data_IF_107936124465
#
_entry.id   IF_107936124465
#
_cell.length_a   1.000
_cell.length_b   1.000
_cell.length_c   1.000
_cell.angle_alpha   90.00
_cell.angle_beta   90.00
_cell.angle_gamma   90.00
#
_symmetry.space_group_name_H-M   'P 1'
#
loop_
_entity.id
_entity.type
_entity.pdbx_description
1 polymer ?
#
# COMPACT_ATOMS: atom_id res chain seq x y z
N UNK A 1 13.06 1.22 29.16
CA UNK A 1 11.69 2.62 28.78
C UNK A 1 11.77 1.71 27.14
N UNK A 2 10.64 1.64 27.06
CA UNK A 2 10.80 1.44 25.04
C UNK A 2 11.18 2.42 24.70
N UNK A 3 11.87 1.86 23.70
CA UNK A 3 12.40 2.79 22.37
C UNK A 3 11.79 3.50 21.65
N UNK A 4 11.51 4.39 21.67
CA UNK A 4 10.67 5.77 20.47
C UNK A 4 10.69 5.19 19.04
N UNK A 5 9.66 5.23 18.45
CA UNK A 5 9.49 4.96 17.32
C UNK A 5 10.40 5.16 16.14
N UNK A 6 10.80 4.93 15.20
CA UNK A 6 11.64 6.06 14.04
C UNK A 6 10.39 6.53 13.38
N UNK A 7 8.90 6.02 13.23
CA UNK A 7 8.30 7.27 13.05
C UNK A 7 8.18 8.74 13.74
N UNK A 8 8.23 8.59 15.29
CA UNK A 8 8.06 9.99 15.66
C UNK A 8 9.35 10.62 15.56
N UNK A 9 10.68 10.39 14.53
CA UNK A 9 11.14 11.43 13.69
C UNK A 9 10.61 11.80 12.70
N UNK A 10 10.29 13.03 12.81
CA UNK A 10 9.62 13.84 11.58
C UNK A 10 9.81 13.89 9.94
N UNK A 11 11.60 13.61 10.09
CA UNK A 11 12.71 13.63 8.54
C UNK A 11 12.31 12.09 8.30
N UNK A 12 12.31 10.92 9.20
CA UNK A 12 11.92 9.57 9.00
C UNK A 12 10.61 9.53 7.98
N UNK A 13 9.97 9.93 8.85
CA UNK A 13 8.49 9.88 8.40
C UNK A 13 8.15 10.58 7.09
N UNK A 14 8.82 11.96 7.14
CA UNK A 14 8.37 12.37 5.98
C UNK A 14 9.05 11.76 4.43
N UNK A 15 10.26 11.04 4.51
CA UNK A 15 10.79 10.38 3.49
C UNK A 15 10.29 9.06 3.36
N UNK A 16 9.72 8.24 4.44
CA UNK A 16 8.96 7.04 4.00
C UNK A 16 7.71 7.21 3.23
N UNK A 17 6.99 8.40 3.88
CA UNK A 17 5.87 8.63 3.25
C UNK A 17 5.81 9.30 1.65
N UNK A 18 6.86 9.80 1.30
CA UNK A 18 7.46 9.96 0.19
C UNK A 18 7.95 9.07 -0.93
N UNK A 19 8.34 7.78 -0.36
CA UNK A 19 8.20 6.59 -1.08
C UNK A 19 6.81 5.97 -1.25
N UNK A 20 6.02 6.13 -0.49
CA UNK A 20 4.78 5.19 -0.30
C UNK A 20 3.99 6.24 -1.39
N UNK A 21 3.74 7.50 -1.63
CA UNK A 21 3.16 7.98 -2.58
C UNK A 21 3.71 8.12 -3.77
N UNK A 22 5.41 7.60 -4.03
CA UNK A 22 5.51 7.46 -5.52
C UNK A 22 5.63 6.22 -6.03
N UNK A 23 5.43 5.21 -4.76
CA UNK A 23 5.01 3.54 -5.20
C UNK A 23 3.44 4.00 -5.89
N UNK A 24 2.22 4.61 -5.24
CA UNK A 24 0.97 4.35 -5.28
C UNK A 24 0.73 5.41 -6.67
N UNK A 25 1.75 6.05 -7.13
CA UNK A 25 1.33 7.03 -8.57
C UNK A 25 1.64 6.33 -9.67
N UNK A 26 2.91 5.29 -9.37
CA UNK A 26 3.15 4.17 -10.40
C UNK A 26 1.89 3.15 -10.16
N UNK A 27 1.21 2.70 -9.39
CA UNK A 27 0.30 1.20 -9.32
C UNK A 27 -0.70 2.56 -9.59
N UNK A 28 -1.59 3.69 -9.37
CA UNK A 28 -2.15 4.85 -10.17
C UNK A 28 -2.55 4.87 -11.86
N UNK A 29 -1.11 4.62 -12.45
CA UNK A 29 -0.81 4.80 -13.95
C UNK A 29 -1.13 3.31 -14.48
N UNK A 30 -0.99 3.02 -13.70
CA UNK A 30 -0.91 1.01 -13.88
C UNK A 30 -2.52 0.63 -13.93
N UNK A 31 -3.13 0.96 -12.93
CA UNK A 31 -4.79 0.61 -12.77
C UNK A 31 -5.52 1.62 -14.13
N UNK A 32 -4.99 3.11 -14.28
CA UNK A 32 -5.63 3.45 -15.27
C UNK A 32 -5.28 2.92 -16.34
N UNK A 33 -4.46 2.39 -16.94
CA UNK A 33 -4.13 1.66 -18.10
C UNK A 33 -5.39 0.55 -18.21
N UNK A 34 -4.77 -0.43 -16.86
CA UNK A 34 -6.07 -1.70 -17.01
C UNK A 34 -7.72 -1.04 -16.88
N UNK A 35 -7.79 0.22 -16.57
CA UNK A 35 -9.38 0.67 -16.44
C UNK A 35 -9.32 0.85 -18.27
N UNK A 36 -8.56 1.43 -18.48
CA UNK A 36 -8.65 1.79 -20.22
C UNK A 36 -8.73 1.14 -21.11
N UNK A 37 -8.03 -0.57 -20.92
CA UNK A 37 -8.07 -1.67 -21.34
C UNK A 37 -9.14 -2.16 -21.25
N UNK A 38 -10.12 -2.85 -20.06
CA UNK A 38 -10.84 -2.87 -19.83
C UNK A 38 -12.13 -2.07 -20.11
N UNK A 39 -12.42 -1.42 -19.83
CA UNK A 39 -13.49 -0.01 -20.54
C UNK A 39 -13.59 -0.35 -22.69
N UNK A 40 -12.17 -0.22 -23.05
CA UNK A 40 -11.92 -0.37 -24.60
C UNK A 40 -12.34 -1.92 -24.56
N UNK A 41 -12.48 -2.76 -24.05
CA UNK A 41 -12.63 -4.35 -24.37
C UNK A 41 -14.34 -4.42 -24.09
N UNK A 42 -14.53 -3.62 -23.26
CA UNK A 42 -16.09 -3.68 -23.30
C UNK A 42 -17.39 -2.61 -23.86
N UNK A 43 -16.19 -1.86 -24.55
CA UNK A 43 -17.12 -0.98 -25.77
C UNK A 43 -17.15 -1.85 -27.31
N UNK A 44 -15.69 -2.28 -27.23
CA UNK A 44 -15.77 -3.10 -28.84
C UNK A 44 -16.65 -4.56 -28.24
N UNK A 45 -17.37 -5.30 -27.66
CA UNK A 45 -17.62 -6.48 -27.51
C UNK A 45 -19.47 -5.75 -27.32
N UNK A 46 -19.52 -4.98 -26.61
CA UNK A 46 -20.95 -4.62 -26.18
C UNK A 46 -21.12 -2.97 -27.09
N UNK A 47 -20.56 -2.70 -27.39
CA UNK A 47 -20.78 -0.70 -27.71
C UNK A 47 -21.48 -0.04 -26.86
N UNK A 48 -22.26 1.05 -26.83
CA UNK A 48 -23.03 1.58 -26.49
C UNK A 48 -24.04 0.82 -25.40
N UNK A 49 -23.43 0.98 -24.56
CA UNK A 49 -24.56 0.02 -23.63
C UNK A 49 -25.17 1.38 -22.50
N UNK A 50 -24.59 1.14 -21.25
CA UNK A 50 -25.32 2.42 -20.61
C UNK A 50 -24.23 3.28 -19.94
N UNK A 51 -24.38 4.30 -19.38
CA UNK A 51 -22.79 4.84 -19.04
C UNK A 51 -22.79 5.05 -17.67
N UNK A 52 -23.71 4.34 -16.81
CA UNK A 52 -24.01 3.56 -15.55
C UNK A 52 -22.97 2.41 -15.48
N UNK A 53 -22.50 1.81 -16.57
CA UNK A 53 -21.98 0.66 -16.53
C UNK A 53 -20.84 0.90 -16.88
N UNK A 54 -20.48 1.42 -17.59
CA UNK A 54 -18.80 1.80 -17.44
C UNK A 54 -18.24 2.45 -16.62
N UNK A 55 -19.32 3.32 -15.55
CA UNK A 55 -18.45 4.35 -14.40
C UNK A 55 -18.56 2.67 -13.51
N UNK A 56 -19.64 2.34 -13.39
CA UNK A 56 -19.67 1.09 -11.92
C UNK A 56 -18.03 0.15 -12.47
N UNK A 57 -17.98 -0.15 -13.98
CA UNK A 57 -16.93 -0.61 -14.30
C UNK A 57 -15.36 -0.10 -13.33
N UNK A 58 -15.23 1.18 -14.04
CA UNK A 58 -14.08 1.82 -13.74
C UNK A 58 -14.00 1.93 -12.49
N UNK A 59 -15.12 2.45 -11.84
CA UNK A 59 -14.75 2.60 -10.36
C UNK A 59 -14.66 1.46 -10.13
N UNK A 60 -15.07 -0.01 -9.89
CA UNK A 60 -14.88 -1.01 -9.15
C UNK A 60 -13.53 -1.63 -9.57
N UNK A 61 -12.89 -1.61 -10.57
CA UNK A 61 -11.67 -2.02 -11.13
C UNK A 61 -10.61 -1.03 -10.41
N UNK A 62 -10.68 0.56 -10.63
CA UNK A 62 -9.89 1.38 -9.93
C UNK A 62 -9.36 1.13 -8.38
N UNK A 63 -11.09 1.00 -7.52
CA UNK A 63 -11.31 0.99 -6.15
C UNK A 63 -10.18 -0.47 -5.60
N UNK A 64 -11.03 -1.84 -6.27
CA UNK A 64 -10.02 -3.08 -5.90
C UNK A 64 -8.92 -2.78 -5.87
N UNK A 65 -7.99 -2.60 -7.07
CA UNK A 65 -6.60 -2.69 -7.70
C UNK A 65 -5.75 -1.37 -6.64
N UNK A 66 -6.52 -0.27 -6.19
CA UNK A 66 -6.08 1.05 -5.67
C UNK A 66 -5.79 0.47 -4.35
N UNK A 67 -6.97 -0.22 -3.56
CA UNK A 67 -6.96 -0.72 -2.37
C UNK A 67 -6.31 -2.12 -2.14
N UNK A 68 -5.94 -2.64 -2.78
CA UNK A 68 -5.32 -3.62 -3.25
C UNK A 68 -3.71 -3.11 -3.11
N UNK A 69 -2.93 -2.08 -3.81
CA UNK A 69 -1.52 -1.54 -3.63
C UNK A 69 -1.37 -0.51 -2.21
N UNK A 70 -2.85 -0.03 -1.96
CA UNK A 70 -2.60 0.94 -0.91
C UNK A 70 -2.22 0.40 0.12
N UNK A 71 -2.99 -1.32 0.97
CA UNK A 71 -3.22 -1.94 1.61
C UNK A 71 -1.80 -2.27 1.61
N UNK A 72 -1.55 -2.94 1.04
CA UNK A 72 0.21 -4.13 0.72
C UNK A 72 0.98 -3.11 1.23
N UNK A 73 1.32 -1.44 0.57
CA UNK A 73 1.83 -0.80 0.54
C UNK A 73 2.37 0.26 1.57
N UNK A 74 0.68 -0.18 2.96
CA UNK A 74 1.10 0.07 4.10
C UNK A 74 1.38 -1.10 5.11
N UNK A 75 1.73 -1.93 4.50
CA UNK A 75 1.91 -3.37 5.35
C UNK A 75 3.79 -3.06 4.74
N UNK A 76 4.10 -2.86 4.04
CA UNK A 76 5.30 -2.17 3.65
C UNK A 76 6.00 -1.29 4.49
N UNK A 77 5.22 -0.56 4.61
CA UNK A 77 5.68 0.98 5.67
C UNK A 77 5.53 0.07 7.19
N UNK A 78 4.48 -0.41 7.85
CA UNK A 78 4.70 -1.05 9.52
C UNK A 78 5.56 -1.99 9.26
N UNK A 79 6.30 -2.47 8.48
CA UNK A 79 7.62 -3.72 8.66
C UNK A 79 8.96 -2.26 8.40
N UNK A 80 9.02 -1.67 7.74
CA UNK A 80 10.50 -0.86 7.71
C UNK A 80 10.40 0.60 8.31
N UNK A 81 9.40 0.41 9.82
CA UNK A 81 9.33 2.05 10.29
C UNK A 81 10.42 1.10 11.60
N UNK A 82 10.81 -0.32 11.74
CA UNK A 82 11.34 -0.69 12.82
C UNK A 82 10.18 -1.03 13.98
N UNK A 83 8.97 -0.84 14.14
CA UNK A 83 7.91 -1.37 14.52
C UNK A 83 8.29 -2.26 15.66
N UNK A 84 8.29 -3.58 15.14
CA UNK A 84 9.00 -4.49 15.67
C UNK A 84 9.90 -4.92 15.91
N UNK A 85 11.24 -4.36 15.56
CA UNK A 85 12.70 -4.18 16.44
C UNK A 85 12.96 -3.40 17.62
N UNK A 86 11.70 -2.47 17.85
CA UNK A 86 11.66 -1.69 19.16
C UNK A 86 11.20 -2.44 19.87
N UNK A 87 10.86 -3.80 20.06
CA UNK A 87 10.16 -4.76 21.03
C UNK A 87 11.46 -5.29 21.84
N UNK A 88 11.83 -4.92 23.16
CA UNK A 88 12.59 -5.26 23.97
C UNK A 88 12.44 -6.65 24.61
N UNK A 89 12.38 -7.39 23.52
CA UNK A 89 12.66 -9.20 24.10
C UNK A 89 12.72 -9.25 25.34
N UNK A 90 11.74 -9.47 26.48
CA UNK A 90 12.32 -9.50 28.13
C UNK A 90 12.57 -11.56 27.97
N UNK A 91 12.45 -12.13 27.05
CA UNK A 91 12.87 -13.78 27.03
C UNK A 91 14.40 -14.02 26.57
N UNK A 92 14.43 -12.73 25.65
CA UNK A 92 16.00 -12.64 25.77
C UNK A 92 17.19 -12.61 26.52
N UNK A 93 16.89 -11.93 27.60
CA UNK A 93 17.80 -11.74 28.73
C UNK A 93 17.74 -12.84 29.81
N UNK A 94 16.82 -14.17 29.64
CA UNK A 94 17.01 -15.09 30.41
C UNK A 94 17.90 -16.11 30.21
N UNK A 95 18.73 -15.87 28.76
CA UNK A 95 18.97 -16.93 28.15
C UNK A 95 20.51 -16.91 27.88
N UNK A 96 21.00 -15.62 28.84
CA UNK A 96 22.50 -15.46 28.75
C UNK A 96 23.10 -17.12 29.73
N UNK A 97 23.82 -18.10 29.58
CA UNK A 97 24.33 -19.38 30.11
C UNK A 97 25.51 -18.77 30.62
N UNK A 98 25.67 -17.80 31.26
CA UNK A 98 27.03 -17.56 32.53
C UNK A 98 26.78 -17.16 33.08
N UNK A 99 26.20 -17.90 34.18
CA UNK A 99 26.56 -18.29 35.68
C UNK A 99 26.19 -19.74 36.08
#
# INVERSE_FOLDING_TARGET
MPQPSRLDDPHYASFAWARYWRLMRGMALFTLACVAVSLGILFYLHGFVSIHMYLATAAGIAFALMLMAGLMGLVFLSSGTGHDESIDDPVSKEISPDE
#
